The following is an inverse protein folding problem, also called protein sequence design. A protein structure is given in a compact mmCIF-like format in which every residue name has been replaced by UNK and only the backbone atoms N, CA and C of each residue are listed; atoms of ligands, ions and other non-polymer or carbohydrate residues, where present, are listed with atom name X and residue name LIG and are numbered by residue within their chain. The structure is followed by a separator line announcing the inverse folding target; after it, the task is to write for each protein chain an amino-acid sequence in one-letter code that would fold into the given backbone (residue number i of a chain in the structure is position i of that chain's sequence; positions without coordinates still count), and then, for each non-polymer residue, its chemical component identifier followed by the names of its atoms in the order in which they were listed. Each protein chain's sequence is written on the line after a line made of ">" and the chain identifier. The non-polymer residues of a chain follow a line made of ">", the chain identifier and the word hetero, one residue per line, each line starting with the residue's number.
data_IF_093321041886
#
_entry.id   IF_093321041886
#
_cell.length_a   1.000
_cell.length_b   1.000
_cell.length_c   1.000
_cell.angle_alpha   90.00
_cell.angle_beta   90.00
_cell.angle_gamma   90.00
#
_symmetry.space_group_name_H-M   'P 1'
#
loop_
_entity.id
_entity.type
_entity.pdbx_description
1 polymer ?
#
# COMPACT_ATOMS: atom_id res chain seq x y z
N UNK A 1 -15.30 15.78 10.75
CA UNK A 1 -14.15 17.04 10.41
C UNK A 1 -12.75 16.73 11.22
N UNK A 2 -12.99 16.12 12.64
CA UNK A 2 -11.84 16.24 13.17
C UNK A 2 -10.61 14.83 12.67
N UNK A 3 -11.34 13.62 12.00
CA UNK A 3 -10.72 12.41 11.73
C UNK A 3 -9.85 13.33 10.55
N UNK A 4 -10.94 13.70 9.41
CA UNK A 4 -10.32 14.98 8.38
C UNK A 4 -8.99 15.64 8.78
N UNK A 5 -9.40 16.43 9.66
CA UNK A 5 -8.28 17.30 9.92
C UNK A 5 -7.05 16.68 10.45
N UNK A 6 -7.21 15.33 11.09
CA UNK A 6 -6.14 15.02 11.97
C UNK A 6 -4.96 13.92 10.19
N UNK A 7 -5.84 13.76 9.82
CA UNK A 7 -5.17 12.74 8.19
C UNK A 7 -4.74 13.73 7.22
N UNK A 8 -4.76 15.27 7.39
CA UNK A 8 -4.81 16.25 6.38
C UNK A 8 -3.34 16.87 7.38
N UNK A 9 -3.71 16.55 8.76
CA UNK A 9 -2.35 16.73 9.10
C UNK A 9 -0.88 16.29 9.37
N UNK A 10 -1.46 14.71 9.54
CA UNK A 10 -0.09 13.63 9.48
C UNK A 10 -0.06 13.15 8.29
N UNK A 11 -0.57 13.07 7.26
CA UNK A 11 -0.51 12.10 6.33
C UNK A 11 -1.11 10.81 6.46
N UNK A 12 -1.79 10.37 8.14
CA UNK A 12 -2.09 9.30 8.09
C UNK A 12 -3.01 9.22 9.19
N UNK A 13 -3.98 7.87 9.33
CA UNK A 13 -4.46 7.92 10.28
C UNK A 13 -4.81 6.59 10.55
N UNK A 14 -5.26 6.00 11.97
CA UNK A 14 -5.68 4.80 12.12
C UNK A 14 -7.04 4.43 13.03
N UNK A 15 -7.35 3.59 12.11
CA UNK A 15 -8.74 3.33 13.11
C UNK A 15 -8.94 2.14 13.80
N UNK A 16 -10.19 2.03 14.85
CA UNK A 16 -10.23 1.20 15.69
C UNK A 16 -10.99 0.06 15.34
N UNK A 17 -10.76 -1.15 15.90
CA UNK A 17 -11.07 -2.35 15.43
C UNK A 17 -12.83 -2.00 14.68
N UNK A 18 -12.93 -2.68 13.59
CA UNK A 18 -14.66 -2.77 13.23
C UNK A 18 -15.03 -4.46 13.11
N UNK A 19 -16.19 -4.59 12.98
CA UNK A 19 -16.19 -6.07 13.09
C UNK A 19 -17.17 -6.19 11.87
N UNK A 20 -17.23 -5.30 10.74
CA UNK A 20 -17.70 -5.83 9.56
C UNK A 20 -16.27 -5.89 8.27
N UNK A 21 -15.89 -4.68 8.88
CA UNK A 21 -14.09 -4.18 8.79
C UNK A 21 -13.50 -6.23 7.96
N UNK A 22 -13.65 -6.73 9.75
CA UNK A 22 -13.35 -7.83 10.26
C UNK A 22 -13.65 -9.31 9.09
N UNK A 23 -14.85 -9.19 8.92
CA UNK A 23 -15.48 -9.97 7.81
C UNK A 23 -15.35 -9.71 6.75
N UNK A 24 -14.95 -8.44 6.50
CA UNK A 24 -14.05 -8.21 5.26
C UNK A 24 -12.35 -8.98 5.03
N UNK A 25 -12.06 -8.53 6.41
CA UNK A 25 -10.61 -9.27 5.65
C UNK A 25 -10.50 -10.66 5.68
N UNK A 26 -11.73 -11.58 7.22
CA UNK A 26 -11.59 -13.28 6.93
C UNK A 26 -12.22 -13.06 5.16
N UNK A 27 -12.79 -12.86 4.78
CA UNK A 27 -13.19 -13.32 3.37
C UNK A 27 -11.91 -12.76 2.26
N UNK A 28 -11.56 -12.23 3.00
CA UNK A 28 -9.75 -11.24 2.22
C UNK A 28 -8.83 -12.66 1.94
N UNK A 29 -8.41 -12.78 3.71
CA UNK A 29 -7.44 -13.89 3.92
C UNK A 29 -8.03 -15.10 3.69
N UNK A 30 -9.15 -15.60 3.60
CA UNK A 30 -9.75 -16.62 2.82
C UNK A 30 -9.40 -17.05 1.12
N UNK A 31 -10.02 -15.87 0.61
CA UNK A 31 -9.57 -15.59 -0.96
C UNK A 31 -8.25 -16.01 -1.57
N UNK A 32 -7.04 -15.38 -0.79
CA UNK A 32 -5.62 -15.40 -1.24
C UNK A 32 -5.01 -16.29 -0.32
N UNK A 33 -5.26 -17.22 0.72
CA UNK A 33 -4.80 -18.47 0.72
C UNK A 33 -5.48 -19.55 -0.24
N UNK A 34 -6.64 -19.26 -1.20
CA UNK A 34 -6.77 -20.02 -2.06
C UNK A 34 -5.98 -20.10 -3.09
N UNK A 35 -5.82 -18.74 -3.91
CA UNK A 35 -5.04 -18.22 -4.88
C UNK A 35 -3.67 -18.68 -4.39
N UNK A 36 -2.65 -18.72 -3.41
CA UNK A 36 -1.83 -19.19 -2.88
C UNK A 36 -1.81 -20.38 -3.01
N UNK A 37 -2.30 -21.43 -3.13
CA UNK A 37 -2.28 -23.17 -3.70
C UNK A 37 -1.82 -23.27 -5.16
N UNK A 38 -2.16 -22.20 -6.17
CA UNK A 38 -1.12 -22.50 -7.45
C UNK A 38 -0.07 -21.83 -7.00
N UNK A 39 0.85 -22.47 -7.95
CA UNK A 39 2.24 -22.16 -7.09
C UNK A 39 2.62 -21.70 -8.33
N UNK A 40 2.08 -21.05 -9.14
CA UNK A 40 2.45 -20.32 -10.59
C UNK A 40 1.92 -18.88 -10.25
N UNK A 41 0.85 -18.34 -9.72
CA UNK A 41 0.45 -17.51 -8.74
C UNK A 41 1.32 -17.26 -7.56
N UNK A 42 1.90 -17.92 -7.08
CA UNK A 42 2.90 -17.62 -5.67
C UNK A 42 4.03 -17.49 -5.94
N UNK A 43 4.41 -18.17 -7.22
CA UNK A 43 6.46 -17.78 -7.50
C UNK A 43 5.87 -16.75 -8.56
N UNK A 44 4.89 -16.13 -9.27
CA UNK A 44 5.19 -14.72 -9.88
C UNK A 44 5.19 -13.59 -8.81
N UNK A 45 4.34 -13.29 -7.93
CA UNK A 45 4.23 -12.09 -6.67
C UNK A 45 5.52 -12.46 -5.94
N UNK A 46 6.50 -13.65 -5.81
CA UNK A 46 7.44 -13.75 -4.97
C UNK A 46 8.43 -12.82 -5.28
N UNK A 47 8.95 -12.09 -4.57
CA UNK A 47 10.71 -11.51 -4.74
C UNK A 47 10.98 -11.45 -3.20
N UNK A 48 12.51 -10.66 -3.38
CA UNK A 48 13.24 -10.95 -1.95
C UNK A 48 13.75 -12.45 -1.36
N UNK A 49 13.79 -12.92 -2.91
CA UNK A 49 15.02 -14.41 -2.38
C UNK A 49 13.02 -15.47 -1.87
N UNK A 50 11.96 -15.00 -1.59
CA UNK A 50 11.04 -15.75 -1.69
C UNK A 50 10.28 -14.98 -0.12
N UNK A 51 10.92 -14.17 0.64
CA UNK A 51 10.80 -13.56 1.77
C UNK A 51 9.48 -12.34 1.86
N UNK A 52 9.03 -12.23 0.38
CA UNK A 52 7.68 -10.79 -0.08
C UNK A 52 7.10 -11.45 -0.56
N UNK A 53 5.56 -11.35 -0.71
CA UNK A 53 4.94 -11.35 -1.71
C UNK A 53 4.33 -9.92 -1.96
N UNK A 54 4.78 -9.91 -3.19
CA UNK A 54 4.06 -8.18 -3.47
C UNK A 54 2.39 -7.93 -3.82
N UNK A 55 2.29 -9.29 -4.08
CA UNK A 55 0.64 -9.06 -4.23
C UNK A 55 -0.31 -8.32 -5.20
N UNK A 56 0.40 -7.25 -5.74
CA UNK A 56 -0.70 -6.62 -7.09
C UNK A 56 -1.66 -7.37 -7.39
N UNK A 57 -3.10 -6.47 -7.56
CA UNK A 57 -3.83 -6.64 -7.98
C UNK A 57 -4.34 -8.28 -7.72
N UNK A 58 -3.90 -8.71 -6.69
CA UNK A 58 -4.38 -10.28 -6.25
C UNK A 58 -5.51 -10.29 -5.77
N UNK A 59 -6.64 -9.67 -4.95
CA UNK A 59 -8.08 -9.78 -4.78
C UNK A 59 -8.70 -8.86 -5.72
N UNK A 60 -9.80 -10.14 -6.39
CA UNK A 60 -10.69 -9.67 -7.39
C UNK A 60 -12.08 -8.94 -6.61
N UNK A 61 -11.60 -7.73 -6.03
CA UNK A 61 -12.98 -6.84 -5.37
C UNK A 61 -13.32 -5.94 -6.51
N UNK A 62 -14.67 -5.84 -6.34
CA UNK A 62 -15.66 -4.70 -7.19
C UNK A 62 -14.75 -3.80 -7.23
N UNK A 63 -15.30 -2.48 -8.09
CA UNK A 63 -14.83 -1.21 -8.18
C UNK A 63 -15.88 -0.41 -6.65
N UNK A 64 -16.20 -0.60 -5.80
CA UNK A 64 -16.70 -0.26 -4.48
C UNK A 64 -15.78 -0.76 -3.11
N UNK A 65 -15.27 -1.84 -3.64
CA UNK A 65 -14.35 -2.96 -2.81
C UNK A 65 -14.76 -4.01 -1.99
N UNK A 66 -15.93 -4.03 -2.98
CA UNK A 66 -16.89 -4.98 -2.36
C UNK A 66 -16.18 -6.80 -2.83
N UNK A 67 -15.88 -7.53 -1.84
CA UNK A 67 -15.12 -8.64 -2.16
C UNK A 67 -16.41 -9.90 -2.37
N UNK A 68 -16.41 -10.68 -2.92
CA UNK A 68 -17.37 -12.16 -2.73
C UNK A 68 -18.43 -11.91 -2.12
N UNK A 69 -19.14 -10.41 -2.11
CA UNK A 69 -20.35 -10.07 -1.64
C UNK A 69 -20.14 -9.19 -0.61
N UNK A 70 -19.02 -9.37 -0.15
CA UNK A 70 -18.93 -8.76 1.51
C UNK A 70 -18.51 -7.46 0.88
N UNK A 71 -18.96 -6.60 1.74
CA UNK A 71 -19.06 -5.11 1.25
C UNK A 71 -17.92 -4.39 2.16
N UNK A 72 -17.03 -3.61 1.78
CA UNK A 72 -15.81 -2.63 2.23
C UNK A 72 -16.76 -1.55 3.38
N UNK A 73 -16.86 -1.84 4.46
CA UNK A 73 -17.53 -0.98 5.13
C UNK A 73 -16.61 -0.78 6.38
N UNK A 74 -16.21 0.47 6.50
CA UNK A 74 -15.87 0.47 8.49
C UNK A 74 -15.62 2.16 8.51
N UNK A 75 -14.80 2.54 10.06
CA UNK A 75 -14.65 3.96 10.09
C UNK A 75 -13.96 5.12 9.42
N UNK A 76 -13.50 4.36 8.04
CA UNK A 76 -13.04 5.01 7.17
C UNK A 76 -13.59 5.52 6.42
N UNK A 77 -14.90 5.11 5.86
CA UNK A 77 -16.18 5.60 4.83
C UNK A 77 -16.03 6.88 4.66
N UNK A 78 -16.41 7.94 5.77
CA UNK A 78 -16.83 9.40 5.45
C UNK A 78 -15.38 10.06 5.10
N UNK A 79 -14.27 9.54 5.72
CA UNK A 79 -12.69 10.17 5.43
C UNK A 79 -12.28 9.91 3.36
N UNK A 80 -12.98 8.80 3.43
CA UNK A 80 -12.71 7.85 1.70
C UNK A 80 -13.66 9.21 1.06
N UNK A 81 -14.91 9.13 1.20
CA UNK A 81 -15.92 10.02 0.46
C UNK A 81 -15.82 11.77 0.72
N UNK A 82 -15.06 12.30 1.86
CA UNK A 82 -14.24 13.52 1.72
C UNK A 82 -13.06 13.84 0.29
N UNK A 83 -12.54 12.87 -0.16
CA UNK A 83 -11.98 13.29 -1.77
C UNK A 83 -12.73 12.91 -3.27
N UNK A 84 -12.58 13.58 -4.01
CA UNK A 84 -13.30 12.68 -5.10
C UNK A 84 -11.75 12.14 -6.12
N UNK A 85 -12.31 10.37 -5.77
CA UNK A 85 -11.39 9.64 -6.60
C UNK A 85 -11.92 8.81 -7.91
N UNK A 86 -11.19 8.27 -8.32
CA UNK A 86 -11.74 7.05 -9.56
C UNK A 86 -12.23 6.00 -8.19
N UNK A 87 -12.92 4.64 -9.04
CA UNK A 87 -13.34 3.72 -8.56
C UNK A 87 -12.02 2.93 -7.88
N UNK A 88 -11.94 2.18 -6.95
CA UNK A 88 -11.06 1.24 -6.13
C UNK A 88 -10.87 0.51 -7.08
N UNK A 89 -9.17 0.53 -7.30
CA UNK A 89 -8.28 -0.59 -7.87
C UNK A 89 -8.38 -1.95 -7.50
N UNK A 90 -8.04 -3.03 -8.26
CA UNK A 90 -7.98 -4.43 -7.64
C UNK A 90 -7.13 -4.86 -6.34
N UNK A 91 -7.28 -4.93 -5.47
CA UNK A 91 -6.86 -4.85 -3.91
C UNK A 91 -5.65 -5.38 -4.04
N UNK A 92 -4.19 -5.09 -3.64
CA UNK A 92 -3.00 -5.65 -3.40
C UNK A 92 -2.91 -6.55 -1.91
N UNK A 93 -2.07 -7.73 -2.07
CA UNK A 93 -1.99 -8.38 -1.05
C UNK A 93 -0.68 -8.54 -0.48
N UNK A 94 0.10 -7.66 0.18
CA UNK A 94 1.33 -7.92 0.70
C UNK A 94 1.55 -8.88 1.38
N UNK A 95 2.72 -10.20 1.60
CA UNK A 95 2.84 -11.02 2.37
C UNK A 95 4.17 -10.87 2.91
N UNK A 96 4.56 -10.93 4.18
CA UNK A 96 5.53 -11.11 4.31
C UNK A 96 5.66 -12.31 5.16
N UNK A 97 6.92 -13.16 4.91
CA UNK A 97 7.50 -14.34 5.29
C UNK A 97 8.42 -14.43 6.02
N UNK A 98 8.84 -15.65 6.86
CA UNK A 98 9.73 -15.68 8.07
C UNK A 98 11.52 -14.97 6.95
N UNK A 99 12.09 -14.36 7.61
CA UNK A 99 13.61 -14.28 7.38
C UNK A 99 13.39 -12.73 6.48
N UNK A 100 12.41 -12.15 6.28
CA UNK A 100 12.23 -10.77 5.62
C UNK A 100 12.80 -9.55 6.44
N UNK A 101 13.94 -8.72 5.79
CA UNK A 101 14.09 -8.35 4.50
C UNK A 101 15.32 -9.80 3.60
N UNK A 102 15.33 -10.43 3.03
CA UNK A 102 16.24 -10.24 1.80
C UNK A 102 16.35 -9.70 0.72
N UNK A 103 17.54 -9.60 0.17
CA UNK A 103 18.03 -8.54 -1.22
C UNK A 103 16.73 -9.40 -2.49
N UNK A 104 16.47 -8.21 -3.05
CA UNK A 104 15.59 -8.45 -4.23
C UNK A 104 16.58 -8.86 -5.64
N UNK A 105 16.25 -9.51 -6.44
CA UNK A 105 17.01 -9.90 -7.43
C UNK A 105 17.27 -8.71 -8.27
N UNK A 106 18.96 -8.37 -8.73
CA UNK A 106 19.38 -7.75 -9.17
C UNK A 106 19.81 -6.08 -8.23
N UNK A 107 18.73 -6.08 -7.45
CA UNK A 107 19.30 -5.19 -6.30
C UNK A 107 21.00 -4.43 -6.05
N UNK A 108 21.46 -3.22 -5.77
CA UNK A 108 22.69 -2.88 -5.49
C UNK A 108 22.41 -3.36 -3.72
N UNK A 109 23.70 -3.16 -3.38
CA UNK A 109 24.06 -2.94 -2.12
C UNK A 109 23.22 -2.27 -1.50
N UNK A 110 23.91 -0.70 -2.12
CA UNK A 110 22.82 0.51 -1.48
C UNK A 110 21.72 0.59 -1.64
N UNK A 111 20.97 0.19 -2.20
CA UNK A 111 19.40 0.29 -3.07
C UNK A 111 18.83 -1.07 -1.50
N UNK A 112 19.33 -2.19 -1.53
CA UNK A 112 19.65 -3.41 -0.01
C UNK A 112 19.32 -2.18 1.03
N UNK A 113 20.58 -1.84 1.55
CA UNK A 113 20.92 -0.90 2.65
C UNK A 113 19.79 0.31 2.57
N UNK A 114 19.33 0.79 1.61
CA UNK A 114 18.28 1.95 2.02
C UNK A 114 16.90 1.36 2.71
N UNK A 115 16.98 0.17 1.66
CA UNK A 115 15.33 -0.50 2.48
C UNK A 115 15.40 -1.10 3.41
N UNK A 116 16.65 -1.70 3.81
CA UNK A 116 16.57 -2.09 5.01
C UNK A 116 16.20 -1.18 6.32
N UNK A 117 17.22 0.07 6.03
CA UNK A 117 17.26 1.52 7.05
C UNK A 117 16.39 2.12 7.16
N UNK A 118 15.51 2.33 6.02
CA UNK A 118 14.55 3.30 5.39
C UNK A 118 13.51 2.69 5.15
N UNK A 119 12.76 1.70 5.90
CA UNK A 119 11.96 0.74 5.37
C UNK A 119 10.57 0.78 3.99
N UNK A 120 12.24 0.77 3.39
CA UNK A 120 11.47 0.90 1.67
C UNK A 120 10.96 2.22 1.70
N UNK A 121 11.25 3.32 2.29
CA UNK A 121 10.69 4.80 2.37
C UNK A 121 10.14 5.39 0.58
N UNK A 122 9.26 5.69 0.26
CA UNK A 122 8.66 5.99 -1.21
C UNK A 122 7.45 7.01 -0.75
N UNK A 123 7.34 7.08 -2.21
CA UNK A 123 6.06 8.01 -2.70
C UNK A 123 4.93 7.00 -3.58
N UNK A 124 4.24 6.98 -3.46
CA UNK A 124 3.23 5.85 -4.09
C UNK A 124 3.14 6.64 -5.42
N UNK A 125 2.81 6.41 -6.52
CA UNK A 125 2.33 6.62 -7.59
C UNK A 125 3.33 7.24 -8.49
N UNK A 126 4.55 7.31 -8.24
CA UNK A 126 5.69 7.77 -8.64
C UNK A 126 6.74 6.42 -9.36
N UNK A 127 6.51 6.07 -10.44
CA UNK A 127 7.14 4.85 -11.15
C UNK A 127 7.74 5.21 -12.12
N UNK A 128 8.84 4.55 -11.87
CA UNK A 128 9.83 4.21 -13.16
C UNK A 128 9.48 3.20 -14.04
N UNK A 129 9.83 4.05 -15.56
CA UNK A 129 9.35 2.57 -16.29
C UNK A 129 10.91 1.78 -17.00
N UNK A 130 11.65 2.40 -16.33
CA UNK A 130 12.88 1.18 -16.53
C UNK A 130 13.93 0.91 -15.07
N UNK A 131 14.40 0.36 -15.00
CA UNK A 131 15.42 -0.08 -14.01
C UNK A 131 16.27 1.06 -14.39
N UNK A 132 16.57 1.98 -12.69
CA UNK A 132 16.81 3.53 -12.59
C UNK A 132 16.78 4.47 -13.61
N UNK A 133 15.98 4.23 -14.35
CA UNK A 133 15.54 5.77 -14.79
C UNK A 133 14.69 6.49 -13.82
N UNK A 134 14.05 7.88 -14.35
CA UNK A 134 13.58 8.75 -13.86
C UNK A 134 12.28 8.50 -13.03
N UNK A 135 11.73 8.54 -11.90
CA UNK A 135 10.34 8.60 -11.86
C UNK A 135 9.80 9.55 -12.16
N UNK A 136 8.31 9.02 -12.49
CA UNK A 136 6.93 10.14 -12.81
C UNK A 136 5.72 9.78 -12.38
N UNK A 137 5.46 10.86 -12.17
CA UNK A 137 3.58 10.79 -11.26
C UNK A 137 3.09 10.29 -12.40
N UNK A 138 2.33 8.90 -12.00
CA UNK A 138 1.54 8.06 -13.15
C UNK A 138 0.49 7.61 -12.45
N UNK A 139 0.23 7.39 -11.10
CA UNK A 139 -0.60 7.08 -10.44
C UNK A 139 -1.07 7.77 -9.24
N UNK A 140 -1.96 9.56 -9.04
CA UNK A 140 -1.64 9.93 -8.13
C UNK A 140 -2.70 9.40 -7.19
N UNK A 141 -2.29 8.53 -5.98
CA UNK A 141 -3.36 8.23 -5.14
C UNK A 141 -3.69 9.23 -4.00
N UNK A 142 -5.22 9.72 -4.47
CA UNK A 142 -5.83 9.85 -3.02
C UNK A 142 -5.52 9.62 -1.58
N UNK A 143 -5.52 8.68 -1.50
CA UNK A 143 -5.64 7.87 -0.24
C UNK A 143 -4.90 6.24 -0.90
N UNK A 144 -4.79 5.28 0.79
CA UNK A 144 -4.47 4.72 0.41
C UNK A 144 -4.82 3.75 1.87
N UNK A 145 -6.20 2.17 1.64
CA UNK A 145 -6.43 1.69 2.92
C UNK A 145 -5.89 0.52 3.21
N UNK A 146 -5.12 0.91 4.15
CA UNK A 146 -4.24 -0.29 4.42
C UNK A 146 -4.80 -0.97 5.61
N UNK A 147 -5.02 -2.62 5.40
CA UNK A 147 -6.14 -3.52 6.30
C UNK A 147 -5.27 -4.53 6.32
N UNK A 148 -5.39 -4.89 7.89
CA UNK A 148 -4.22 -6.12 8.15
C UNK A 148 -5.52 -7.42 7.80
N UNK A 149 -4.99 -8.43 7.25
CA UNK A 149 -5.78 -9.44 6.88
C UNK A 149 -5.55 -10.65 8.09
N UNK A 150 -5.04 -10.93 8.73
CA UNK A 150 -4.34 -11.47 9.70
C UNK A 150 -3.76 -10.75 10.68
N UNK A 151 -3.32 -11.73 11.55
CA UNK A 151 -1.89 -10.82 12.99
C UNK A 151 -1.09 -10.79 11.83
N UNK A 152 -1.11 -9.22 12.76
CA UNK A 152 0.70 -8.58 12.50
C UNK A 152 1.00 -8.27 13.69
N UNK A 153 2.14 -9.32 14.33
CA UNK A 153 3.15 -8.90 15.26
C UNK A 153 4.05 -7.87 14.62
N UNK A 154 4.65 -7.36 16.26
CA UNK A 154 5.68 -6.30 15.87
C UNK A 154 6.91 -6.65 14.95
N UNK A 155 7.54 -8.18 15.04
CA UNK A 155 8.56 -8.38 14.45
C UNK A 155 7.91 -9.24 12.37
N UNK A 156 6.80 -8.97 12.44
CA UNK A 156 6.18 -8.88 10.93
C UNK A 156 6.50 -7.53 10.15
N UNK A 157 7.05 -7.03 10.11
CA UNK A 157 7.74 -5.52 9.76
C UNK A 157 6.53 -5.38 8.87
N UNK A 158 6.34 -4.42 10.36
CA UNK A 158 4.73 -3.81 10.09
C UNK A 158 5.48 -2.47 9.03
N UNK A 159 4.01 -1.55 8.75
CA UNK A 159 3.62 -0.76 7.65
C UNK A 159 4.36 0.58 8.69
N UNK A 160 5.49 1.42 7.49
CA UNK A 160 6.13 2.54 8.49
C UNK A 160 5.79 3.92 7.88
N UNK A 161 5.03 4.94 8.60
CA UNK A 161 4.64 5.99 8.08
C UNK A 161 4.96 7.20 8.38
N UNK A 162 6.58 8.32 7.47
CA UNK A 162 6.54 9.50 7.88
C UNK A 162 5.56 10.32 8.47
N UNK A 163 5.07 10.46 9.64
CA UNK A 163 3.92 11.87 9.78
C UNK A 163 4.64 13.08 9.03
N UNK A 164 3.49 14.05 8.35
CA UNK A 164 4.22 14.94 7.62
C UNK A 164 4.78 14.85 6.68
N UNK A 165 5.46 13.83 6.19
CA UNK A 165 6.15 13.82 4.80
C UNK A 165 5.76 14.12 3.50
N UNK A 166 4.06 14.36 3.24
CA UNK A 166 3.09 14.62 2.10
C UNK A 166 3.02 16.05 2.18
N UNK A 167 3.40 17.18 2.75
CA UNK A 167 3.46 17.88 3.13
C UNK A 167 4.57 18.55 2.47
N UNK A 168 6.04 18.02 2.38
CA UNK A 168 7.06 17.93 1.95
C UNK A 168 7.25 17.91 0.52
N UNK A 169 6.46 17.05 0.25
CA UNK A 169 6.20 16.83 -0.59
C UNK A 169 5.41 16.90 -1.74
N UNK A 170 4.36 17.65 -1.09
CA UNK A 170 3.90 18.53 -1.62
C UNK A 170 4.20 19.69 -2.39
N UNK A 171 5.07 20.29 -0.64
CA UNK A 171 5.90 21.63 -1.27
C UNK A 171 6.81 21.39 -2.58
N UNK A 172 7.81 20.01 -2.40
CA UNK A 172 8.52 20.07 -3.51
C UNK A 172 7.83 19.90 -4.88
N UNK A 173 6.75 18.98 -4.93
CA UNK A 173 5.86 18.85 -6.32
C UNK A 173 4.92 20.51 -6.85
N UNK A 174 4.93 21.46 -6.22
CA UNK A 174 4.35 22.66 -6.01
C UNK A 174 5.51 23.56 -7.14
N UNK A 175 6.90 23.67 -5.75
CA UNK A 175 7.62 23.83 -6.69
C UNK A 175 8.46 23.57 -7.77
N UNK A 176 8.57 22.15 -8.33
CA UNK A 176 8.75 21.52 -9.87
C UNK A 176 7.78 21.55 -10.66
N UNK A 177 6.46 21.89 -10.62
CA UNK A 177 5.72 21.90 -11.60
C UNK A 177 4.82 23.72 -11.76
N UNK A 178 4.98 23.99 -10.81
CA UNK A 178 4.65 25.86 -10.61
C UNK A 178 5.57 26.41 -10.86
N UNK A 179 7.02 26.32 -10.76
CA UNK A 179 8.03 27.40 -11.20
C UNK A 179 8.30 27.15 -12.86
N UNK A 180 7.55 25.78 -13.26
CA UNK A 180 7.87 25.50 -15.31
C UNK A 180 7.06 26.68 -15.81
N UNK A 181 6.19 27.90 -15.53
CA UNK A 181 5.39 28.80 -15.81
C UNK A 181 6.33 30.02 -16.44
N UNK A 182 7.25 30.13 -15.97
CA UNK A 182 8.50 31.36 -16.44
C UNK A 182 9.23 31.38 -17.58
#
# INVERSE_FOLDING_TARGET
>A
MQQLNEFERKGWIKFEFDQHLEHWAKTANSEINLKLRNKEFLQNGLTCQGTWFVGVEALENDPDGSLNGVRLRGPFKSLMESYKTHPLHLAQVSIIFQGYPKPRGQESQSSFNFRLKRDAAHVDGLIAETPGGPRRLKEPHAYVLGIPINQAPENASPMVVWEGSHHLMSSAFKRFFFKSKS
#
